data_IF_072226329620
#
_entry.id   IF_072226329620
#
_cell.length_a   1.000
_cell.length_b   1.000
_cell.length_c   1.000
_cell.angle_alpha   90.00
_cell.angle_beta   90.00
_cell.angle_gamma   90.00
#
_symmetry.space_group_name_H-M   'P 1'
#
loop_
_entity.id
_entity.type
_entity.pdbx_description
1 polymer ?
#
# COMPACT_ATOMS: atom_id res chain seq x y z
N UNK A 1 17.40 10.67 -19.30
CA UNK A 1 16.80 9.76 -18.66
C UNK A 1 17.16 9.06 -17.45
N UNK A 2 17.14 9.61 -16.42
CA UNK A 2 17.33 9.72 -15.07
C UNK A 2 16.67 9.89 -14.14
N UNK A 3 15.72 9.01 -13.93
CA UNK A 3 14.16 9.00 -13.11
C UNK A 3 14.34 7.93 -12.40
N UNK A 4 14.90 6.62 -12.46
CA UNK A 4 15.08 5.61 -11.99
C UNK A 4 16.04 5.38 -10.57
N UNK A 5 17.16 6.00 -10.10
CA UNK A 5 17.58 6.25 -9.03
C UNK A 5 17.13 6.53 -7.93
N UNK A 6 16.10 6.98 -7.64
CA UNK A 6 14.94 7.34 -6.62
C UNK A 6 14.44 6.40 -5.97
N UNK A 7 14.82 5.14 -6.36
CA UNK A 7 13.83 3.62 -5.96
C UNK A 7 14.62 3.14 -4.81
N UNK A 8 15.97 3.50 -4.48
CA UNK A 8 16.80 2.44 -3.51
C UNK A 8 17.18 3.60 -2.70
N UNK A 9 16.65 3.79 -1.56
CA UNK A 9 16.72 4.65 0.10
C UNK A 9 18.36 4.48 0.51
N UNK A 10 18.87 4.88 -0.54
CA UNK A 10 20.92 4.65 -0.27
C UNK A 10 20.70 6.15 1.19
N UNK A 11 20.02 6.87 1.80
CA UNK A 11 20.03 7.15 2.75
C UNK A 11 19.93 6.89 3.69
N UNK A 12 19.15 5.50 3.71
CA UNK A 12 18.26 5.18 4.97
C UNK A 12 19.81 4.18 6.05
N UNK A 13 20.10 4.58 7.21
CA UNK A 13 20.44 3.99 8.14
C UNK A 13 20.29 2.12 7.87
N UNK A 14 21.77 1.11 7.98
CA UNK A 14 21.27 -0.05 7.62
C UNK A 14 20.65 -0.65 8.87
N UNK A 15 20.14 0.07 10.26
CA UNK A 15 19.12 -0.55 10.99
C UNK A 15 17.74 -0.03 10.83
N UNK A 16 17.40 -1.28 10.27
CA UNK A 16 15.73 -0.87 9.90
C UNK A 16 14.97 -0.20 10.80
N UNK A 17 15.64 -0.02 11.95
CA UNK A 17 15.10 0.46 13.75
C UNK A 17 14.64 1.83 13.33
N UNK A 18 15.99 2.04 12.93
CA UNK A 18 16.63 3.38 13.09
C UNK A 18 16.48 4.29 11.68
N UNK A 19 16.19 3.13 10.81
CA UNK A 19 15.51 4.06 9.48
C UNK A 19 13.84 4.40 9.36
N UNK A 20 12.97 3.64 10.23
CA UNK A 20 11.99 4.21 10.59
C UNK A 20 11.86 4.94 11.64
N UNK A 21 12.61 5.39 12.57
CA UNK A 21 12.81 6.22 13.54
C UNK A 21 12.82 7.49 12.38
N UNK A 22 14.39 7.84 11.67
CA UNK A 22 13.97 9.27 10.70
C UNK A 22 12.87 9.73 9.59
N UNK A 23 12.36 8.17 9.37
CA UNK A 23 11.65 8.33 8.11
C UNK A 23 9.75 8.68 9.06
N UNK A 24 9.90 8.93 10.28
CA UNK A 24 8.66 8.37 10.90
C UNK A 24 9.01 10.49 11.09
N UNK A 25 10.15 10.71 11.25
CA UNK A 25 10.43 12.44 11.92
C UNK A 25 10.55 13.10 10.22
N UNK A 26 10.52 12.48 9.46
CA UNK A 26 10.42 13.35 8.20
C UNK A 26 9.21 13.65 7.70
N UNK A 27 7.91 11.98 7.98
CA UNK A 27 6.83 12.19 7.56
C UNK A 27 6.59 13.48 8.88
N UNK A 28 6.73 13.26 9.69
CA UNK A 28 6.23 14.87 10.63
C UNK A 28 6.28 16.02 10.40
N UNK A 29 7.49 16.12 9.26
CA UNK A 29 7.99 17.48 8.43
C UNK A 29 6.98 17.48 7.28
N UNK A 30 6.47 16.63 6.91
CA UNK A 30 5.20 16.48 5.66
C UNK A 30 6.22 16.12 4.38
N UNK A 31 6.92 15.39 4.55
CA UNK A 31 7.73 14.94 3.73
C UNK A 31 7.29 13.61 2.66
N UNK A 32 6.44 13.16 1.44
CA UNK A 32 5.51 12.91 1.44
C UNK A 32 6.19 11.14 0.63
N UNK A 33 8.15 11.23 0.49
CA UNK A 33 8.61 10.39 -0.04
C UNK A 33 9.01 9.58 1.79
N UNK A 34 9.25 9.96 2.42
CA UNK A 34 9.28 9.92 3.80
C UNK A 34 8.13 8.94 3.88
N UNK A 35 7.01 9.67 3.95
CA UNK A 35 5.49 8.63 4.32
C UNK A 35 5.94 6.98 3.98
N UNK A 36 6.08 7.57 2.11
CA UNK A 36 5.95 6.81 1.30
C UNK A 36 6.65 4.95 1.91
N UNK A 37 7.87 5.64 2.02
CA UNK A 37 9.13 4.66 2.58
C UNK A 37 8.56 3.88 4.20
N UNK A 38 7.95 4.71 4.99
CA UNK A 38 7.28 4.29 6.11
C UNK A 38 6.26 3.43 6.04
N UNK A 39 5.42 3.74 4.93
CA UNK A 39 4.57 2.42 4.61
C UNK A 39 5.01 1.57 4.09
N UNK A 40 5.95 1.23 3.65
CA UNK A 40 6.38 0.02 3.16
C UNK A 40 7.06 -0.83 4.50
N UNK A 41 7.74 0.25 5.39
CA UNK A 41 8.46 -0.26 6.43
C UNK A 41 7.45 -0.99 7.27
N UNK A 42 5.97 -0.34 7.44
CA UNK A 42 4.54 -0.57 8.42
C UNK A 42 4.22 -1.84 7.61
N UNK A 43 4.42 -2.10 6.24
CA UNK A 43 3.58 -3.53 5.70
C UNK A 43 4.45 -4.37 5.09
N UNK A 44 5.84 -4.13 5.38
CA UNK A 44 6.67 -5.34 5.56
C UNK A 44 7.22 -6.11 7.00
N UNK A 45 7.07 -4.57 8.25
CA UNK A 45 7.02 -5.14 9.70
C UNK A 45 8.72 -5.18 9.24
N UNK A 46 9.31 -3.91 8.54
CA UNK A 46 10.67 -3.91 8.49
C UNK A 46 10.98 -2.60 9.76
N UNK A 47 11.64 -2.98 10.91
CA UNK A 47 12.46 -1.97 11.64
C UNK A 47 10.85 -1.32 12.87
N UNK A 48 9.47 -1.58 11.94
CA UNK A 48 8.37 -1.13 12.85
C UNK A 48 7.60 -2.52 12.90
N UNK A 49 6.75 -2.29 14.03
CA UNK A 49 5.86 -3.49 13.98
C UNK A 49 4.86 -3.71 12.69
N UNK A 50 4.54 -4.53 11.88
CA UNK A 50 3.67 -5.00 10.90
C UNK A 50 2.36 -4.14 11.70
N UNK A 51 2.09 -3.21 10.76
CA UNK A 51 0.64 -2.50 10.97
C UNK A 51 0.32 -1.49 9.25
N UNK A 52 -0.62 -2.53 9.08
CA UNK A 52 -1.41 -2.00 7.72
C UNK A 52 -2.32 -0.73 7.54
N UNK A 53 -2.68 -0.58 8.74
CA UNK A 53 -3.64 0.55 9.12
C UNK A 53 -2.92 1.97 9.15
N UNK A 54 -2.00 2.15 9.84
CA UNK A 54 -1.22 3.32 10.06
C UNK A 54 -0.34 3.13 8.84
N UNK A 55 -0.05 2.14 8.47
CA UNK A 55 0.47 2.30 6.71
C UNK A 55 0.03 2.78 5.90
N UNK A 56 -1.37 2.56 5.76
CA UNK A 56 -2.10 2.61 5.06
C UNK A 56 -2.86 4.37 4.60
N UNK A 57 -2.43 5.23 6.09
CA UNK A 57 -2.79 6.10 6.69
C UNK A 57 -2.07 7.07 6.12
N UNK A 58 -0.39 6.92 6.49
CA UNK A 58 0.67 7.28 5.63
C UNK A 58 0.76 7.28 4.00
N UNK A 59 0.33 6.37 3.51
CA UNK A 59 0.11 5.80 1.98
C UNK A 59 -0.58 7.29 1.47
N UNK A 60 -2.32 7.16 1.85
CA UNK A 60 -3.29 8.52 1.56
C UNK A 60 -2.73 10.04 1.91
N UNK A 61 -1.99 9.97 2.71
CA UNK A 61 -1.65 11.30 2.97
C UNK A 61 -0.51 11.97 2.12
N UNK A 62 0.77 10.97 1.95
CA UNK A 62 1.49 10.43 0.75
C UNK A 62 1.06 10.98 -0.27
N UNK A 63 -0.40 10.16 -1.05
CA UNK A 63 -0.66 10.58 -2.26
C UNK A 63 -1.52 12.37 -2.14
N UNK A 64 -2.35 13.06 -0.88
CA UNK A 64 -2.42 14.29 -0.90
C UNK A 64 -1.71 15.00 -0.72
N UNK A 65 -0.37 14.75 -0.60
CA UNK A 65 0.51 15.68 -1.03
C UNK A 65 1.18 15.16 -2.82
N UNK A 66 0.33 15.13 -3.54
CA UNK A 66 0.64 14.63 -5.14
C UNK A 66 1.69 13.51 -5.19
N UNK A 67 1.67 12.79 -4.51
CA UNK A 67 3.37 11.97 -4.36
C UNK A 67 3.10 11.27 -5.43
N UNK A 68 3.45 10.92 -7.00
CA UNK A 68 3.34 10.01 -7.63
C UNK A 68 3.50 8.44 -7.02
N UNK A 69 4.43 7.86 -6.41
CA UNK A 69 4.56 6.67 -6.27
C UNK A 69 2.95 6.15 -5.09
N UNK A 70 2.74 7.38 -4.08
CA UNK A 70 1.90 7.00 -3.30
C UNK A 70 0.48 6.69 -3.87
N UNK A 71 0.52 7.63 -4.74
CA UNK A 71 -1.02 7.73 -6.01
C UNK A 71 -1.08 6.41 -6.86
N UNK A 72 0.44 6.01 -7.01
CA UNK A 72 0.03 4.72 -8.00
C UNK A 72 -0.39 3.75 -7.22
N UNK A 73 0.56 3.32 -5.97
CA UNK A 73 0.23 2.44 -4.93
C UNK A 73 -1.08 2.42 -4.37
N UNK A 74 -1.71 3.81 -3.98
CA UNK A 74 -3.27 3.83 -3.78
C UNK A 74 -4.19 3.11 -4.79
N UNK A 75 -4.26 3.81 -6.28
CA UNK A 75 -4.76 2.95 -7.19
C UNK A 75 -4.44 1.47 -7.03
N UNK A 76 -3.56 0.87 -7.04
CA UNK A 76 -3.65 -0.55 -7.44
C UNK A 76 -4.29 -1.21 -6.14
N UNK A 77 -4.24 -0.55 -5.15
CA UNK A 77 -4.62 -1.67 -3.58
C UNK A 77 -6.44 -1.69 -4.01
N UNK A 78 -6.49 -0.18 -4.29
CA UNK A 78 -8.52 -0.33 -4.89
C UNK A 78 -8.93 -0.77 -5.75
N UNK A 79 -7.90 -1.21 -7.14
CA UNK A 79 -7.97 -1.83 -8.04
C UNK A 79 -7.56 -3.12 -7.66
N UNK A 80 -7.02 -3.75 -6.95
CA UNK A 80 -6.83 -4.93 -6.32
C UNK A 80 -8.50 -5.54 -5.34
N UNK A 81 -8.53 -4.55 -4.88
CA UNK A 81 -9.53 -5.15 -3.90
C UNK A 81 -11.04 -4.99 -4.59
N UNK A 82 -11.47 -4.46 -5.73
CA UNK A 82 -12.40 -4.27 -6.76
C UNK A 82 -12.30 -5.50 -7.24
N UNK A 83 -11.49 -5.89 -7.99
CA UNK A 83 -11.25 -6.95 -8.74
C UNK A 83 -11.39 -8.69 -8.21
N UNK A 84 -10.79 -8.39 -6.59
CA UNK A 84 -11.31 -9.69 -5.64
C UNK A 84 -12.73 -9.75 -5.46
N UNK A 85 -13.10 -8.30 -5.42
CA UNK A 85 -14.74 -8.41 -4.91
C UNK A 85 -15.36 -9.00 -6.11
N UNK A 86 -15.06 -8.57 -7.63
CA UNK A 86 -15.63 -9.16 -8.99
C UNK A 86 -15.78 -10.43 -9.08
N UNK A 87 -14.03 -11.39 -8.53
CA UNK A 87 -14.44 -12.23 -8.67
C UNK A 87 -15.07 -13.16 -7.75
N UNK A 88 -15.27 -12.82 -6.11
CA UNK A 88 -16.02 -13.12 -5.77
C UNK A 88 -17.56 -13.40 -5.85
N UNK A 89 -18.15 -12.45 -6.17
CA UNK A 89 -19.73 -11.99 -6.48
C UNK A 89 -19.63 -13.02 -8.20
N UNK A 90 -18.95 -13.21 -9.38
CA UNK A 90 -19.05 -14.11 -10.35
C UNK A 90 -19.05 -15.51 -9.86
N UNK A 91 -18.56 -15.91 -8.81
CA UNK A 91 -18.28 -17.42 -8.34
C UNK A 91 -19.74 -17.13 -7.51
N UNK A 92 -20.35 -16.65 -7.24
CA UNK A 92 -21.38 -16.67 -5.93
C UNK A 92 -22.77 -16.82 -7.24
N UNK A 93 -22.78 -16.03 -8.57
CA UNK A 93 -23.56 -16.10 -9.07
C UNK A 93 -23.17 -16.89 -9.79
N UNK A 94 -22.36 -17.66 -10.24
CA UNK A 94 -22.47 -18.84 -10.91
C UNK A 94 -22.76 -19.94 -10.14
N UNK A 95 -22.77 -20.21 -9.03
CA UNK A 95 -23.03 -20.96 -8.02
C UNK A 95 -24.62 -21.39 -7.85
N UNK A 96 -25.23 -19.84 -8.07
CA UNK A 96 -26.61 -19.82 -7.72
C UNK A 96 -27.78 -20.34 -8.70
N UNK A 97 -27.05 -20.15 -10.08
CA UNK A 97 -27.15 -20.78 -11.13
C UNK A 97 -27.72 -22.38 -11.54
N UNK A 98 -26.49 -22.98 -10.73
CA UNK A 98 -26.24 -24.55 -10.84
C UNK A 98 -27.49 -25.30 -10.05
N UNK A 99 -27.41 -24.35 -8.58
CA UNK A 99 -28.57 -25.04 -7.94
C UNK A 99 -30.43 -25.28 -8.42
N UNK A 100 -30.47 -24.00 -8.92
CA UNK A 100 -32.20 -23.46 -9.59
C UNK A 100 -32.10 -24.98 -10.91
N UNK A 101 -31.52 -25.55 -11.69
CA UNK A 101 -31.79 -26.75 -12.73
C UNK A 101 -32.26 -28.09 -11.63
N UNK A 102 -32.05 -28.16 -10.36
CA UNK A 102 -32.43 -29.22 -10.02
C UNK A 102 -33.88 -29.36 -9.27
N UNK A 103 -34.72 -28.64 -9.83
CA UNK A 103 -36.03 -28.47 -8.87
C UNK A 103 -37.22 -28.34 -9.54
N UNK A 104 -36.94 -29.29 -10.99
CA UNK A 104 -38.43 -29.90 -11.82
C UNK A 104 -38.19 -30.92 -11.96
#
# INVERSE_FOLDING_TARGET
>A
MLGLLAANGEGVPKDPVIAAHWLDKSSELGNPHAMFLLYNAYREGRGVPLDLARGRELLEEAAHHEYPPAIQELAMTVQADDALRAGHLMKEATEHRHNNWNKF
#
